data_IF_657295456588
#
_entry.id   IF_657295456588
#
_cell.length_a   1.000
_cell.length_b   1.000
_cell.length_c   1.000
_cell.angle_alpha   90.00
_cell.angle_beta   90.00
_cell.angle_gamma   90.00
#
_symmetry.space_group_name_H-M   'P 1'
#
loop_
_entity.id
_entity.type
_entity.pdbx_description
1 polymer ?
#
# COMPACT_ATOMS: atom_id res chain seq x y z
N UNK A 1 7.79 -18.81 0.23
CA UNK A 1 7.75 -19.42 -1.31
C UNK A 1 7.78 -17.96 -1.95
N UNK A 2 7.25 -17.17 -2.25
CA UNK A 2 7.81 -16.06 -3.36
C UNK A 2 9.01 -15.92 -3.08
N UNK A 3 9.85 -15.06 -2.30
CA UNK A 3 10.59 -15.24 -2.43
C UNK A 3 12.25 -16.10 -2.79
N UNK A 4 11.88 -17.32 -2.51
CA UNK A 4 12.75 -18.67 -2.92
C UNK A 4 12.08 -18.62 -4.44
N UNK A 5 11.10 -18.14 -5.15
CA UNK A 5 10.72 -18.25 -6.66
C UNK A 5 11.46 -17.17 -7.28
N UNK A 6 12.37 -15.81 -6.61
CA UNK A 6 13.01 -14.88 -7.25
C UNK A 6 12.15 -13.70 -7.05
N UNK A 7 10.92 -13.80 -6.44
CA UNK A 7 10.61 -11.71 -6.32
C UNK A 7 11.67 -10.90 -5.66
N UNK A 8 11.22 -9.92 -6.31
CA UNK A 8 12.16 -8.68 -5.75
C UNK A 8 11.64 -7.97 -4.70
N UNK A 9 10.37 -8.18 -4.22
CA UNK A 9 9.16 -7.46 -2.91
C UNK A 9 8.81 -8.46 -2.81
N UNK A 10 8.06 -8.68 -2.07
CA UNK A 10 6.71 -9.33 -1.42
C UNK A 10 5.85 -8.42 -0.52
N UNK A 11 4.86 -8.39 -0.14
CA UNK A 11 3.62 -7.68 0.25
C UNK A 11 3.06 -8.36 1.78
N UNK A 12 3.02 -7.55 2.66
CA UNK A 12 2.65 -8.17 3.78
C UNK A 12 1.50 -7.31 4.51
N UNK A 13 0.67 -7.74 5.29
CA UNK A 13 -0.61 -6.48 6.19
C UNK A 13 -0.10 -6.24 6.82
N UNK A 14 -0.05 -5.03 7.56
CA UNK A 14 0.00 -4.50 9.33
C UNK A 14 -0.94 -5.36 9.87
N UNK A 15 -0.08 -5.21 10.94
CA UNK A 15 -1.49 -5.81 12.45
C UNK A 15 -2.81 -5.19 12.12
N UNK A 16 -2.47 -4.15 12.16
CA UNK A 16 -3.55 -2.57 12.13
C UNK A 16 -3.58 -1.62 10.88
N UNK A 17 -4.89 -0.96 10.33
CA UNK A 17 -5.12 -0.60 9.13
C UNK A 17 -4.90 -1.14 7.48
N UNK A 18 -4.68 -2.66 7.91
CA UNK A 18 -4.68 -3.38 6.91
C UNK A 18 -6.10 -3.39 6.17
N UNK A 19 -6.17 -3.38 4.51
CA UNK A 19 -7.67 -3.50 4.10
C UNK A 19 -8.09 -5.27 4.17
N UNK A 20 -7.27 -6.07 4.24
CA UNK A 20 -7.70 -7.45 4.58
C UNK A 20 -7.43 -7.88 6.47
N UNK A 21 -8.82 -7.82 7.01
CA UNK A 21 -8.72 -8.18 8.11
C UNK A 21 -8.12 -9.47 8.52
N UNK A 22 -8.73 -10.05 8.34
CA UNK A 22 -8.15 -12.04 7.90
C UNK A 22 -6.58 -11.94 7.64
N UNK A 23 -5.67 -11.18 7.28
CA UNK A 23 -4.48 -11.78 6.38
C UNK A 23 -3.26 -10.34 7.61
N UNK A 24 -4.28 -10.46 8.92
CA UNK A 24 -2.46 -9.81 9.77
C UNK A 24 -1.72 -10.41 10.38
N UNK A 25 -0.57 -9.65 10.15
CA UNK A 25 0.82 -10.32 10.86
C UNK A 25 1.25 -9.89 11.87
N UNK A 26 1.29 -10.04 13.30
CA UNK A 26 2.36 -9.55 14.27
C UNK A 26 3.44 -9.02 13.97
N UNK A 27 3.58 -7.96 14.66
CA UNK A 27 5.02 -7.22 14.53
C UNK A 27 6.01 -7.69 14.13
N UNK A 28 6.44 -8.95 15.36
CA UNK A 28 7.29 -10.12 14.74
C UNK A 28 7.44 -10.84 13.85
N UNK A 29 6.05 -10.99 13.20
CA UNK A 29 6.33 -11.81 12.02
C UNK A 29 7.10 -11.15 10.88
N UNK A 30 6.46 -9.85 11.20
CA UNK A 30 6.86 -8.64 9.86
C UNK A 30 8.56 -8.55 10.07
N UNK A 31 9.31 -8.60 11.35
CA UNK A 31 10.18 -8.40 11.42
C UNK A 31 11.25 -10.02 10.98
N UNK A 32 10.85 -11.14 11.18
CA UNK A 32 11.12 -12.35 10.25
C UNK A 32 11.56 -12.22 9.06
N UNK A 33 9.92 -12.05 8.64
CA UNK A 33 10.27 -11.46 7.04
C UNK A 33 11.30 -10.63 6.63
N UNK A 34 11.23 -9.51 7.25
CA UNK A 34 12.60 -8.61 6.48
C UNK A 34 13.55 -9.15 7.11
N UNK A 35 13.71 -9.74 8.14
CA UNK A 35 15.50 -10.37 8.25
C UNK A 35 15.24 -11.27 6.82
N UNK A 36 14.55 -12.32 6.76
CA UNK A 36 14.51 -13.57 5.74
C UNK A 36 15.04 -13.16 4.39
N UNK A 37 13.60 -12.08 3.80
CA UNK A 37 13.57 -11.05 2.78
C UNK A 37 14.84 -10.40 2.20
N UNK A 38 15.54 -9.38 3.04
CA UNK A 38 16.86 -9.14 3.07
C UNK A 38 18.15 -10.69 2.92
N UNK A 39 17.72 -11.05 3.40
CA UNK A 39 19.38 -12.04 3.05
C UNK A 39 19.14 -12.41 1.78
N UNK A 40 17.76 -12.57 0.81
CA UNK A 40 17.97 -12.59 -0.80
C UNK A 40 18.09 -11.41 -1.48
N UNK A 41 18.09 -9.93 -0.99
CA UNK A 41 17.70 -8.76 -1.56
C UNK A 41 16.68 -8.63 -1.78
N UNK A 42 15.80 -8.96 -1.44
CA UNK A 42 14.20 -8.77 -1.63
C UNK A 42 13.65 -7.76 -1.00
N UNK A 43 12.76 -6.93 -1.07
CA UNK A 43 12.39 -5.86 -0.17
C UNK A 43 10.92 -6.33 0.09
N UNK A 44 10.36 -5.80 1.42
CA UNK A 44 9.68 -6.29 2.35
C UNK A 44 8.52 -4.90 2.08
N UNK A 45 7.15 -4.64 2.07
CA UNK A 45 6.28 -3.76 1.72
C UNK A 45 4.97 -4.18 2.70
N UNK A 46 5.05 -3.23 3.33
CA UNK A 46 3.62 -3.43 4.53
C UNK A 46 3.07 -2.58 4.14
N UNK A 47 1.47 -2.99 4.34
CA UNK A 47 0.23 -2.61 3.70
C UNK A 47 -0.50 -1.93 4.83
N UNK A 48 -1.12 -0.43 4.73
CA UNK A 48 -1.30 0.22 5.81
C UNK A 48 -2.65 1.38 4.61
N UNK A 49 -3.43 0.50 4.17
CA UNK A 49 -4.45 1.01 3.45
C UNK A 49 -5.74 1.23 3.65
N UNK A 50 -6.05 1.50 4.96
CA UNK A 50 -7.68 1.87 5.23
C UNK A 50 -7.89 3.73 5.45
N UNK A 51 -8.72 3.89 5.27
CA UNK A 51 -8.92 5.57 5.51
C UNK A 51 -8.84 5.44 7.29
N UNK A 52 -7.97 6.29 7.59
CA UNK A 52 -7.56 6.51 9.27
C UNK A 52 -9.02 7.55 9.83
N UNK A 53 -8.87 7.47 10.91
CA UNK A 53 -10.27 8.37 11.75
C UNK A 53 -8.94 8.97 12.96
N UNK A 54 -9.70 9.85 12.87
CA UNK A 54 -8.64 11.39 14.00
C UNK A 54 -8.24 10.56 15.37
N UNK A 55 -8.90 9.55 15.67
CA UNK A 55 -8.12 8.68 16.83
C UNK A 55 -7.36 7.35 16.97
N UNK A 56 -7.30 6.96 15.47
CA UNK A 56 -6.24 6.44 14.72
C UNK A 56 -5.36 7.01 14.46
N UNK A 57 -4.90 8.62 14.13
CA UNK A 57 -3.76 8.72 13.70
C UNK A 57 -2.04 8.88 14.64
N UNK A 58 -2.66 8.78 15.88
CA UNK A 58 -1.58 8.57 16.45
C UNK A 58 -0.61 7.31 16.71
N UNK A 59 -1.97 6.39 17.15
CA UNK A 59 -1.63 4.88 16.52
C UNK A 59 -0.92 4.55 15.34
N UNK A 60 -1.38 5.11 14.30
CA UNK A 60 -1.09 4.67 12.84
C UNK A 60 0.73 5.13 13.11
N UNK A 61 0.66 6.64 13.72
CA UNK A 61 2.30 7.11 13.15
C UNK A 61 3.05 6.09 14.72
N UNK A 62 2.73 5.79 15.05
CA UNK A 62 3.88 4.86 16.59
C UNK A 62 3.77 3.72 15.75
N UNK A 63 3.18 2.30 14.84
CA UNK A 63 3.17 1.53 14.16
C UNK A 63 3.68 2.00 12.98
N UNK A 64 3.94 3.16 12.46
CA UNK A 64 5.10 3.23 11.28
C UNK A 64 6.34 3.69 11.75
N UNK A 65 6.55 4.10 13.10
CA UNK A 65 8.14 4.26 13.99
C UNK A 65 8.50 3.13 13.98
N UNK A 66 7.16 2.22 14.32
CA UNK A 66 7.95 0.54 14.69
C UNK A 66 8.36 -0.03 13.67
N UNK A 67 7.41 -0.37 12.54
CA UNK A 67 7.57 -0.95 11.43
C UNK A 67 9.04 -0.16 10.69
N UNK A 68 9.40 1.11 10.70
CA UNK A 68 10.96 1.59 9.80
C UNK A 68 11.75 1.15 11.09
N UNK A 69 11.52 0.68 12.49
CA UNK A 69 12.72 0.39 13.35
C UNK A 69 13.28 -0.78 13.50
N UNK A 70 11.72 -2.06 12.25
CA UNK A 70 12.70 -3.02 12.28
C UNK A 70 13.09 -3.41 10.82
N UNK A 71 12.48 -2.26 9.88
CA UNK A 71 13.87 -2.17 8.87
C UNK A 71 12.64 -2.59 7.23
N UNK A 72 11.47 -2.19 7.77
CA UNK A 72 10.56 -2.23 6.61
C UNK A 72 10.65 -0.99 5.61
N UNK A 73 11.12 -1.70 4.30
CA UNK A 73 11.32 -0.93 2.92
C UNK A 73 10.91 -0.03 2.43
N UNK A 74 9.30 -0.17 2.11
CA UNK A 74 8.09 0.47 2.03
C UNK A 74 6.95 0.96 3.23
N UNK A 75 5.94 1.35 3.04
CA UNK A 75 5.18 1.48 3.27
C UNK A 75 3.70 1.94 2.27
N UNK A 76 2.62 0.84 1.76
CA UNK A 76 1.87 0.90 0.95
C UNK A 76 0.35 1.40 1.67
N UNK A 77 0.44 3.44 1.13
CA UNK A 77 -0.63 3.45 1.89
C UNK A 77 -2.06 4.13 0.89
N UNK A 78 -3.10 4.55 1.65
CA UNK A 78 -4.60 4.80 1.23
C UNK A 78 -4.68 6.29 1.40
N UNK A 79 -4.63 6.63 2.77
CA UNK A 79 -4.99 7.90 3.40
C UNK A 79 -3.83 8.94 3.11
N UNK A 80 -4.11 9.92 2.47
CA UNK A 80 -3.18 11.43 2.65
C UNK A 80 -2.88 12.00 3.96
N UNK A 81 -3.62 11.74 4.95
CA UNK A 81 -3.33 11.85 6.30
C UNK A 81 -1.66 11.55 6.64
N UNK A 82 -1.42 10.62 6.33
CA UNK A 82 -0.14 9.79 6.43
C UNK A 82 1.02 10.82 5.85
N UNK A 83 0.66 11.53 5.12
CA UNK A 83 1.41 12.44 4.29
C UNK A 83 1.94 13.53 5.25
N UNK A 84 1.21 13.73 6.21
CA UNK A 84 0.98 15.32 6.57
C UNK A 84 1.58 14.80 8.38
N UNK A 85 1.54 13.66 8.64
CA UNK A 85 2.46 13.03 9.69
C UNK A 85 3.84 13.39 10.03
N UNK A 86 4.45 13.70 11.07
CA UNK A 86 6.07 13.50 11.36
C UNK A 86 6.27 12.15 11.47
N UNK A 87 7.33 11.66 10.38
CA UNK A 87 7.09 10.40 10.06
C UNK A 87 8.98 9.88 9.79
N UNK A 88 9.26 9.37 10.43
CA UNK A 88 10.76 8.31 9.90
C UNK A 88 10.72 8.75 8.25
N UNK A 89 12.55 8.54 7.55
CA UNK A 89 12.37 8.86 6.41
C UNK A 89 11.94 7.16 5.63
N UNK A 90 10.55 6.90 5.82
CA UNK A 90 10.30 5.48 5.14
C UNK A 90 9.51 5.73 3.59
N UNK A 91 9.61 4.71 3.02
CA UNK A 91 9.70 5.43 1.60
C UNK A 91 8.00 4.97 1.25
N UNK A 92 7.03 6.01 0.94
CA UNK A 92 5.38 5.76 0.67
C UNK A 92 5.43 5.55 -0.83
N UNK A 93 4.76 4.29 -0.62
CA UNK A 93 3.56 3.73 -2.25
C UNK A 93 2.16 4.36 -1.92
N UNK A 94 1.63 4.53 -3.08
CA UNK A 94 0.06 4.51 -2.86
C UNK A 94 -0.40 3.49 -3.57
N UNK A 95 -1.35 2.93 -2.75
CA UNK A 95 -2.46 1.83 -2.86
C UNK A 95 -3.01 1.57 -3.74
N UNK A 96 -3.35 0.63 -4.77
CA UNK A 96 -4.78 0.79 -5.71
C UNK A 96 -6.26 1.16 -5.23
N UNK A 97 -5.71 1.35 -3.81
CA UNK A 97 -7.42 2.06 -2.77
C UNK A 97 -7.25 3.40 -2.61
N UNK A 98 -6.08 4.36 -3.32
CA UNK A 98 -6.61 5.73 -3.74
C UNK A 98 -7.04 6.10 -4.70
N UNK A 99 -7.36 5.42 -5.15
CA UNK A 99 -8.05 5.12 -7.19
C UNK A 99 -7.16 5.86 -8.06
N UNK A 100 -6.13 5.20 -8.21
CA UNK A 100 -4.77 5.54 -8.75
C UNK A 100 -5.06 5.13 -10.47
N UNK A 101 -6.20 5.76 -10.86
CA UNK A 101 -5.99 5.48 -12.90
C UNK A 101 -6.42 6.99 -13.48
N UNK A 102 -5.65 8.02 -13.41
CA UNK A 102 -6.16 9.34 -13.76
C UNK A 102 -4.44 9.84 -13.70
N UNK A 103 -3.98 10.09 -14.93
CA UNK A 103 -2.83 11.00 -14.94
C UNK A 103 -2.15 11.90 -14.11
N UNK A 104 -3.26 13.30 -13.66
CA UNK A 104 -3.07 14.19 -12.93
C UNK A 104 -3.18 14.06 -11.93
N UNK A 105 -3.72 12.95 -10.78
CA UNK A 105 -4.12 12.38 -9.87
C UNK A 105 -2.57 11.88 -9.91
N UNK A 106 -2.09 11.04 -10.60
CA UNK A 106 -0.89 10.24 -10.17
C UNK A 106 0.31 11.17 -10.01
N UNK A 107 0.54 11.85 -11.12
CA UNK A 107 1.40 13.65 -10.57
C UNK A 107 1.09 13.96 -9.45
N UNK A 108 0.11 14.34 -9.30
CA UNK A 108 -0.45 15.19 -7.35
C UNK A 108 0.18 13.79 -6.51
N UNK A 109 0.25 12.54 -6.59
CA UNK A 109 0.42 12.05 -5.72
C UNK A 109 2.25 11.83 -5.78
N UNK A 110 2.90 11.85 -6.61
CA UNK A 110 4.12 11.87 -6.58
C UNK A 110 4.86 13.28 -6.49
N UNK A 111 4.21 14.53 -6.84
CA UNK A 111 4.80 15.71 -6.41
C UNK A 111 4.41 15.80 -4.54
N UNK A 112 3.50 15.15 -4.06
CA UNK A 112 3.01 15.15 -2.32
C UNK A 112 4.65 13.96 -2.02
N UNK A 113 5.45 13.26 -2.68
CA UNK A 113 6.23 12.53 -2.14
C UNK A 113 6.24 11.08 -2.43
N UNK A 114 4.98 10.47 -2.75
CA UNK A 114 4.82 9.28 -3.24
C UNK A 114 6.09 8.86 -4.23
N UNK A 115 6.66 7.63 -3.82
CA UNK A 115 7.52 6.54 -4.58
C UNK A 115 7.47 6.12 -5.91
N UNK A 116 6.33 5.73 -5.68
CA UNK A 116 5.84 4.40 -6.18
C UNK A 116 4.38 4.69 -6.15
N UNK A 117 3.45 4.37 -7.43
CA UNK A 117 1.78 3.96 -7.30
C UNK A 117 1.34 2.74 -8.23
N UNK A 118 0.40 2.02 -7.25
CA UNK A 118 0.08 1.06 -7.49
C UNK A 118 -1.02 1.39 -8.11
N UNK A 119 -1.21 1.15 -10.00
CA UNK A 119 -2.19 1.63 -10.57
C UNK A 119 -3.76 0.68 -10.18
N UNK A 120 -4.71 1.44 -10.65
CA UNK A 120 -6.40 0.81 -10.74
C UNK A 120 -6.23 -0.69 -11.32
N UNK A 121 -6.82 -1.53 -11.02
CA UNK A 121 -7.13 -2.87 -12.28
C UNK A 121 -7.39 -2.91 -13.25
N UNK A 122 -8.61 -1.94 -13.68
CA UNK A 122 -9.57 -1.75 -14.19
C UNK A 122 -8.75 -0.87 -15.92
N UNK A 123 -7.21 -0.50 -15.74
CA UNK A 123 -6.99 0.17 -16.45
C UNK A 123 -6.44 -0.67 -17.61
N UNK A 124 -6.89 -0.30 -19.09
CA UNK A 124 -5.87 -0.88 -20.12
C UNK A 124 -4.37 -0.31 -20.54
N UNK A 125 -3.89 -0.92 -21.10
CA UNK A 125 -2.79 -0.62 -21.41
C UNK A 125 -2.74 0.52 -22.15
N UNK A 126 -3.25 1.12 -22.83
CA UNK A 126 -3.40 2.42 -23.40
C UNK A 126 -2.80 3.50 -22.26
N UNK A 127 -4.45 3.04 -21.57
CA UNK A 127 -4.20 4.22 -19.93
C UNK A 127 -3.13 4.44 -19.41
N UNK A 128 -2.68 2.92 -19.19
CA UNK A 128 -1.19 2.92 -18.56
C UNK A 128 -0.15 3.66 -19.32
N UNK A 129 -0.24 3.27 -20.45
CA UNK A 129 1.09 4.28 -20.87
C UNK A 129 1.03 6.14 -21.14
N UNK A 130 -0.46 6.06 -21.23
CA UNK A 130 -0.63 7.88 -20.94
C UNK A 130 -0.31 8.09 -19.57
N UNK A 131 -0.29 7.66 -18.87
CA UNK A 131 -0.19 7.90 -17.12
C UNK A 131 1.75 7.70 -17.09
N UNK A 132 2.16 6.68 -17.68
CA UNK A 132 3.72 6.64 -17.69
C UNK A 132 4.09 7.70 -18.70
N UNK A 133 3.29 8.18 -19.83
CA UNK A 133 4.35 9.49 -20.18
C UNK A 133 4.21 10.71 -19.73
N UNK A 134 3.18 10.87 -18.84
CA UNK A 134 2.62 12.17 -18.00
C UNK A 134 3.64 12.12 -17.01
N UNK A 135 4.26 10.96 -16.46
CA UNK A 135 5.15 11.05 -14.69
C UNK A 135 6.30 9.94 -15.16
N UNK A 136 7.28 10.89 -14.03
CA UNK A 136 8.58 9.60 -14.38
C UNK A 136 8.27 8.85 -12.64
N UNK A 137 7.00 9.26 -12.34
CA UNK A 137 6.96 8.26 -10.88
C UNK A 137 6.82 6.31 -11.30
N UNK A 138 7.37 6.00 -10.50
CA UNK A 138 7.76 4.07 -10.41
C UNK A 138 6.09 3.94 -10.65
N UNK A 139 5.30 3.23 -11.56
CA UNK A 139 4.49 2.44 -11.97
C UNK A 139 4.31 1.07 -11.56
N UNK A 140 3.38 0.47 -10.72
CA UNK A 140 2.90 -1.03 -10.57
C UNK A 140 2.05 -1.29 -10.96
N UNK A 141 1.42 -2.31 -11.75
CA UNK A 141 0.30 -3.02 -11.85
C UNK A 141 -0.14 -4.52 -11.55
N UNK A 142 -1.19 -4.59 -11.80
CA UNK A 142 -1.47 -5.89 -11.59
C UNK A 142 -1.27 -7.28 -12.52
N UNK A 143 -0.88 -7.97 -12.77
CA UNK A 143 -0.82 -8.54 -13.76
C UNK A 143 -1.18 -10.21 -13.66
N UNK A 144 -1.35 -10.70 -12.23
CA UNK A 144 -2.42 -11.71 -12.33
C UNK A 144 -2.29 -12.20 -10.96
N UNK A 145 -3.58 -12.78 -10.63
CA UNK A 145 -4.05 -13.07 -9.55
C UNK A 145 -5.67 -13.11 -9.23
N UNK A 146 -6.26 -13.16 -7.96
CA UNK A 146 -7.39 -13.21 -8.10
C UNK A 146 -8.25 -11.81 -8.47
N UNK A 147 -9.09 -11.56 -9.20
CA UNK A 147 -9.54 -9.97 -9.50
C UNK A 147 -10.59 -9.75 -8.45
N UNK A 148 -10.41 -8.75 -8.77
CA UNK A 148 -11.67 -7.93 -7.59
C UNK A 148 -12.99 -7.40 -8.09
N UNK A 149 -13.85 -7.46 -8.09
CA UNK A 149 -15.32 -7.09 -8.67
C UNK A 149 -15.57 -5.28 -8.68
N UNK A 150 -14.89 -5.40 -7.80
CA UNK A 150 -15.27 -3.62 -7.44
C UNK A 150 -13.96 -3.09 -7.77
N UNK A 151 -14.57 -1.85 -8.00
CA UNK A 151 -13.41 -0.54 -9.01
C UNK A 151 -13.03 -0.33 -7.73
N UNK A 152 -11.24 0.04 -8.05
CA UNK A 152 -9.84 0.53 -7.31
C UNK A 152 -10.53 1.73 -6.52
N UNK A 153 -10.17 1.45 -5.36
CA UNK A 153 -10.68 2.45 -4.42
C UNK A 153 -12.12 3.25 -4.26
N UNK A 154 -13.19 2.40 -5.10
CA UNK A 154 -14.76 2.86 -4.47
C UNK A 154 -15.27 1.08 -3.86
N UNK A 155 -14.58 0.46 -3.08
CA UNK A 155 -15.61 -0.43 -2.48
C UNK A 155 -16.45 -0.14 -1.51
N UNK A 156 -17.40 -0.80 -0.96
CA UNK A 156 -18.46 -0.11 0.24
C UNK A 156 -19.18 -1.90 0.46
N UNK A 157 -18.58 -2.87 -0.02
CA UNK A 157 -18.78 -4.66 0.60
C UNK A 157 -18.54 -4.79 1.64
N UNK A 158 -17.78 -4.00 2.09
CA UNK A 158 -17.50 -4.32 3.60
C UNK A 158 -18.92 -3.74 5.06
N UNK A 159 -18.73 -2.28 4.40
CA UNK A 159 -19.83 -1.59 5.18
C UNK A 159 -20.98 -2.33 4.95
N UNK A 160 -21.26 -2.72 4.02
CA UNK A 160 -23.20 -3.20 3.77
C UNK A 160 -22.81 -4.72 4.31
N UNK A 161 -21.50 -5.38 4.79
CA UNK A 161 -22.22 -6.42 5.82
C UNK A 161 -21.50 -5.94 7.31
N UNK A 162 -21.51 -5.27 7.66
CA UNK A 162 -21.18 -4.55 8.54
C UNK A 162 -19.67 -4.70 9.71
N UNK A 163 -18.56 -4.85 8.35
CA UNK A 163 -17.49 -5.01 8.78
C UNK A 163 -16.45 -3.92 8.95
N UNK A 164 -15.47 -4.06 9.17
CA UNK A 164 -14.35 -2.54 8.89
C UNK A 164 -14.46 -3.05 7.43
N UNK A 165 -14.07 -1.24 6.89
CA UNK A 165 -14.18 -1.41 5.12
C UNK A 165 -12.54 -0.80 5.26
N UNK A 166 -12.17 -0.94 4.20
CA UNK A 166 -10.79 -0.06 3.71
C UNK A 166 -11.73 1.79 3.46
N UNK A 167 -13.00 1.99 3.84
CA UNK A 167 -13.59 3.06 3.68
C UNK A 167 -13.95 4.10 4.94
N UNK A 168 -14.72 3.28 5.45
CA UNK A 168 -15.19 3.59 6.72
C UNK A 168 -15.34 2.56 7.99
N UNK A 169 -15.47 2.95 9.09
CA UNK A 169 -15.58 1.81 10.71
C UNK A 169 -17.51 1.44 10.51
#
# INVERSE_FOLDING_TARGET
AAINAGADAVYIGAPLFGARTNATNSIDDIAEMVRYAHLFKAQVFVVINTILYDDELKTCRELIYTLYDIGVDALIIQDMAILEMDLPPIVLHASTQANNRDPKHVKFLKDAGIKRVVLARELNLDQVREIHEATDVELEFFVSGALCVSFSGNCYMSIANGERSTKHK
#
